data_IF_416383987636
#
_entry.id   IF_416383987636
#
_cell.length_a   1.000
_cell.length_b   1.000
_cell.length_c   1.000
_cell.angle_alpha   90.00
_cell.angle_beta   90.00
_cell.angle_gamma   90.00
#
_symmetry.space_group_name_H-M   'P 1'
#
loop_
_entity.id
_entity.type
_entity.pdbx_description
1 polymer ?
#
# COMPACT_ATOMS: atom_id res chain seq x y z
N UNK A 1 -46.05 -15.20 31.11
CA UNK A 1 -45.63 -15.69 32.43
C UNK A 1 -43.74 -15.33 32.11
N UNK A 2 -43.74 -14.33 33.18
CA UNK A 2 -42.09 -14.03 33.52
C UNK A 2 -41.52 -14.94 34.15
N UNK A 3 -40.39 -15.57 33.66
CA UNK A 3 -39.28 -16.34 34.70
C UNK A 3 -38.59 -15.10 34.84
N UNK A 4 -37.97 -15.02 36.17
CA UNK A 4 -36.86 -14.52 36.85
C UNK A 4 -36.07 -15.60 37.03
N UNK A 5 -34.91 -15.56 36.62
CA UNK A 5 -33.68 -16.19 36.62
C UNK A 5 -32.64 -15.48 38.21
N UNK A 6 -32.40 -16.13 39.14
CA UNK A 6 -31.53 -15.64 39.90
C UNK A 6 -30.11 -15.51 39.77
N UNK A 7 -29.58 -14.10 40.29
CA UNK A 7 -28.28 -13.75 40.08
C UNK A 7 -27.52 -14.92 41.00
N UNK A 8 -26.33 -15.82 40.49
CA UNK A 8 -25.88 -16.55 41.11
C UNK A 8 -24.58 -15.35 41.36
N UNK A 9 -24.32 -14.83 42.47
CA UNK A 9 -22.78 -14.12 42.70
C UNK A 9 -21.82 -15.04 43.41
N UNK A 10 -20.95 -15.85 42.27
CA UNK A 10 -19.63 -16.65 42.68
C UNK A 10 -18.37 -15.18 43.73
N UNK A 11 -18.12 -15.64 44.52
CA UNK A 11 -17.11 -14.50 45.66
C UNK A 11 -15.66 -15.89 45.69
N UNK A 12 -14.83 -14.99 45.31
CA UNK A 12 -13.25 -15.45 45.72
C UNK A 12 -12.92 -16.34 45.29
N UNK A 13 -11.39 -16.12 44.56
CA UNK A 13 -10.34 -16.91 44.53
C UNK A 13 -9.36 -15.86 44.50
N UNK A 14 -9.27 -15.24 45.71
CA UNK A 14 -7.40 -14.81 45.50
C UNK A 14 -6.14 -15.96 45.55
N UNK A 15 -6.09 -16.45 44.34
CA UNK A 15 -4.90 -17.05 44.42
C UNK A 15 -3.60 -16.29 44.46
N UNK A 16 -2.68 -16.07 45.32
CA UNK A 16 -1.42 -15.93 45.69
C UNK A 16 -0.57 -16.32 44.54
N UNK A 17 -0.75 -15.50 43.77
CA UNK A 17 0.28 -15.85 42.19
C UNK A 17 1.75 -16.07 42.43
N UNK A 18 2.32 -17.16 43.03
CA UNK A 18 3.93 -16.65 43.42
C UNK A 18 4.47 -16.84 42.13
N UNK A 19 5.42 -16.31 41.85
CA UNK A 19 6.87 -16.35 40.15
C UNK A 19 7.25 -17.35 40.99
N UNK A 20 7.24 -18.09 39.85
CA UNK A 20 8.23 -19.22 39.43
C UNK A 20 9.85 -18.95 40.00
N UNK A 21 10.47 -19.78 40.48
CA UNK A 21 11.81 -19.41 41.07
C UNK A 21 12.74 -18.76 39.17
N UNK A 22 13.63 -18.05 39.48
CA UNK A 22 14.22 -17.62 38.22
C UNK A 22 15.18 -18.93 37.98
N UNK A 23 14.72 -19.93 36.85
CA UNK A 23 15.95 -21.00 36.62
C UNK A 23 17.01 -20.01 36.02
N UNK A 24 18.40 -20.29 36.38
CA UNK A 24 19.15 -19.65 36.12
C UNK A 24 20.06 -19.70 34.71
N UNK A 25 20.01 -18.51 33.81
CA UNK A 25 20.00 -18.44 32.26
C UNK A 25 21.46 -19.35 32.31
N UNK A 26 21.23 -20.03 31.15
CA UNK A 26 22.23 -20.97 30.93
C UNK A 26 23.28 -20.06 30.13
N UNK A 27 24.65 -19.63 30.63
CA UNK A 27 25.74 -18.79 29.83
C UNK A 27 26.07 -19.43 28.60
N UNK A 28 25.54 -19.00 27.98
CA UNK A 28 25.79 -19.76 25.67
C UNK A 28 27.22 -18.75 25.96
N UNK A 29 27.96 -19.64 25.98
CA UNK A 29 29.42 -19.35 25.48
C UNK A 29 29.38 -18.74 23.76
N UNK A 30 30.12 -17.94 23.59
CA UNK A 30 29.94 -17.27 22.18
C UNK A 30 31.11 -17.80 21.54
N UNK A 31 30.63 -18.95 20.94
CA UNK A 31 31.20 -19.80 19.93
C UNK A 31 30.89 -19.14 18.29
N UNK A 32 32.20 -18.04 18.20
CA UNK A 32 32.01 -17.61 16.98
C UNK A 32 31.84 -18.91 15.54
N UNK A 33 30.98 -19.52 14.93
CA UNK A 33 31.91 -20.38 13.86
C UNK A 33 31.46 -19.44 12.45
N UNK A 34 32.28 -19.43 11.54
CA UNK A 34 32.14 -18.74 10.23
C UNK A 34 31.51 -19.89 9.66
N UNK A 35 30.06 -19.17 9.33
CA UNK A 35 29.71 -19.58 8.44
C UNK A 35 29.64 -18.98 7.13
N UNK A 36 30.49 -19.86 6.20
CA UNK A 36 29.86 -19.62 4.88
C UNK A 36 28.76 -20.36 4.08
N UNK A 37 27.79 -20.00 4.19
CA UNK A 37 26.89 -19.72 3.18
C UNK A 37 27.00 -19.99 2.04
N UNK A 38 27.08 -20.59 1.34
CA UNK A 38 27.60 -20.40 -0.56
C UNK A 38 26.09 -20.76 -0.91
N UNK A 39 25.00 -19.48 -0.78
CA UNK A 39 24.02 -19.95 -1.68
C UNK A 39 24.52 -20.27 -3.21
N UNK A 40 24.50 -21.57 -3.43
CA UNK A 40 23.50 -21.80 -4.75
C UNK A 40 22.41 -21.53 -5.04
N UNK A 41 22.34 -20.15 -5.52
CA UNK A 41 20.71 -20.40 -6.19
C UNK A 41 20.74 -20.86 -7.35
N UNK A 42 20.32 -22.43 -7.66
CA UNK A 42 19.93 -22.96 -8.72
C UNK A 42 19.03 -22.14 -9.51
N UNK A 43 19.25 -22.02 -10.55
CA UNK A 43 18.37 -21.72 -11.92
C UNK A 43 16.96 -21.77 -11.70
N UNK A 44 15.93 -20.98 -11.03
CA UNK A 44 14.21 -20.99 -11.25
C UNK A 44 14.39 -19.87 -11.92
N UNK A 45 14.11 -20.34 -13.29
CA UNK A 45 14.11 -19.53 -14.64
C UNK A 45 12.10 -19.71 -14.25
N UNK A 46 11.59 -18.35 -14.19
CA UNK A 46 10.34 -18.52 -14.27
C UNK A 46 9.59 -18.83 -15.81
N UNK A 47 8.81 -19.93 -16.07
CA UNK A 47 8.39 -19.85 -17.35
C UNK A 47 7.22 -19.01 -17.68
N UNK A 48 7.75 -18.21 -18.56
CA UNK A 48 6.74 -16.93 -19.27
C UNK A 48 6.29 -17.68 -20.29
N UNK A 49 5.03 -18.43 -19.51
CA UNK A 49 4.49 -19.04 -21.02
C UNK A 49 3.44 -17.68 -21.86
N UNK A 50 3.99 -17.30 -22.67
CA UNK A 50 3.66 -16.49 -23.73
C UNK A 50 2.53 -16.71 -24.52
N UNK A 51 1.07 -16.78 -23.92
CA UNK A 51 0.02 -17.07 -24.49
C UNK A 51 -0.23 -15.80 -25.38
N UNK A 52 -0.23 -16.38 -26.90
CA UNK A 52 -0.46 -15.26 -28.10
C UNK A 52 -1.81 -14.65 -27.66
N UNK A 53 -1.69 -13.49 -28.19
CA UNK A 53 -3.21 -12.77 -28.31
C UNK A 53 -3.48 -12.98 -29.60
N UNK A 54 -4.52 -13.71 -30.29
CA UNK A 54 -5.57 -13.88 -30.56
C UNK A 54 -5.95 -12.56 -31.39
N UNK A 55 -5.55 -12.12 -32.29
CA UNK A 55 -6.04 -10.56 -33.56
C UNK A 55 -7.40 -11.59 -33.64
N UNK A 56 -8.28 -10.99 -33.49
CA UNK A 56 -9.80 -10.85 -34.16
C UNK A 56 -10.20 -9.51 -33.97
N UNK A 57 -10.10 -8.74 -34.98
CA UNK A 57 -11.05 -7.18 -35.51
C UNK A 57 -12.16 -6.93 -34.76
N UNK A 58 -12.54 -5.98 -34.33
CA UNK A 58 -13.59 -5.26 -33.98
C UNK A 58 -13.12 -3.37 -34.12
N UNK A 59 -13.63 -3.16 -35.16
CA UNK A 59 -13.58 -2.01 -35.42
C UNK A 59 -14.87 -1.45 -34.81
N UNK A 60 -14.43 -0.02 -33.83
CA UNK A 60 -15.33 0.67 -33.19
C UNK A 60 -14.56 2.37 -32.91
N UNK A 61 -14.65 2.54 -33.75
CA UNK A 61 -14.53 3.48 -33.78
C UNK A 61 -16.34 4.17 -34.46
N UNK A 62 -16.84 4.50 -33.69
CA UNK A 62 -18.41 5.11 -32.56
C UNK A 62 -17.77 6.60 -32.08
N UNK A 63 -18.07 7.13 -32.39
CA UNK A 63 -17.67 8.70 -31.55
C UNK A 63 -19.07 8.54 -30.65
N UNK A 64 -18.80 8.73 -28.84
CA UNK A 64 -19.34 8.97 -28.35
C UNK A 64 -19.05 10.50 -27.96
N UNK A 65 -19.61 11.50 -28.31
CA UNK A 65 -19.74 12.79 -27.92
C UNK A 65 -20.34 12.81 -26.28
N UNK A 66 -18.90 13.17 -25.88
CA UNK A 66 -19.23 13.38 -24.21
C UNK A 66 -19.58 15.02 -24.19
N UNK A 67 -20.76 15.16 -23.97
CA UNK A 67 -21.81 16.80 -23.17
C UNK A 67 -20.78 16.87 -22.16
N UNK A 68 -20.23 18.01 -22.58
CA UNK A 68 -19.35 19.14 -21.36
C UNK A 68 -20.77 19.15 -20.32
N UNK A 69 -20.22 19.67 -19.07
CA UNK A 69 -21.57 20.21 -17.95
C UNK A 69 -22.39 19.71 -17.35
N UNK A 70 -21.88 18.89 -15.99
CA UNK A 70 -22.88 19.08 -14.69
C UNK A 70 -21.53 19.29 -14.08
N UNK A 71 -21.63 20.26 -13.67
CA UNK A 71 -20.66 20.93 -11.95
C UNK A 71 -22.10 20.86 -10.82
N UNK A 72 -21.70 19.46 -10.48
CA UNK A 72 -22.86 19.05 -9.00
C UNK A 72 -21.93 18.89 -7.86
N UNK A 73 -21.43 20.11 -7.64
CA UNK A 73 -20.81 20.43 -6.30
C UNK A 73 -21.86 21.08 -5.27
N UNK A 74 -22.52 20.04 -4.70
CA UNK A 74 -23.58 19.96 -3.86
C UNK A 74 -23.33 19.36 -2.34
N UNK A 75 -23.42 19.69 -1.23
CA UNK A 75 -22.73 19.06 0.04
C UNK A 75 -23.63 18.27 0.42
N UNK A 76 -23.15 17.15 0.05
CA UNK A 76 -24.70 15.50 0.15
C UNK A 76 -23.95 15.14 1.19
N UNK A 77 -23.95 15.75 2.68
CA UNK A 77 -24.13 14.76 4.05
C UNK A 77 -25.30 14.65 4.22
N UNK A 78 -25.28 13.08 4.86
CA UNK A 78 -25.93 12.20 5.93
C UNK A 78 -27.33 12.50 5.69
N UNK A 79 -27.86 11.57 4.80
CA UNK A 79 -30.03 11.75 5.05
C UNK A 79 -30.24 10.15 4.42
N UNK A 80 -30.24 9.13 5.44
CA UNK A 80 -30.38 7.61 4.27
C UNK A 80 -32.05 8.38 3.39
N UNK A 81 -32.26 8.31 1.96
CA UNK A 81 -33.01 7.85 1.08
C UNK A 81 -32.27 6.27 1.39
N UNK A 82 -33.61 5.32 1.76
CA UNK A 82 -33.70 3.74 2.22
C UNK A 82 -34.62 3.74 0.49
N UNK A 83 -33.52 3.27 -0.79
CA UNK A 83 -33.91 2.77 -1.69
C UNK A 83 -35.59 1.83 -1.80
N UNK A 84 -36.44 2.30 -2.26
CA UNK A 84 -37.53 1.77 -2.05
C UNK A 84 -37.74 0.67 -2.56
N UNK A 85 -36.43 -0.09 -3.37
CA UNK A 85 -36.73 -1.51 -3.87
C UNK A 85 -36.31 -2.51 -3.37
N UNK A 86 -36.89 -2.85 -2.50
CA UNK A 86 -37.02 -4.43 -1.80
C UNK A 86 -37.30 -5.48 -3.01
N UNK A 87 -37.04 -5.05 -3.90
CA UNK A 87 -37.23 -6.45 -4.41
C UNK A 87 -35.49 -6.97 -4.69
N UNK A 88 -36.00 -8.88 -4.64
CA UNK A 88 -34.34 -9.39 -5.11
C UNK A 88 -33.80 -8.77 -5.95
N UNK A 89 -32.89 -8.22 -5.28
CA UNK A 89 -32.07 -7.55 -6.64
C UNK A 89 -31.05 -8.61 -6.77
N UNK A 90 -30.44 -9.03 -7.99
CA UNK A 90 -29.61 -9.65 -8.76
C UNK A 90 -28.18 -9.12 -8.42
N UNK A 91 -26.83 -9.69 -7.48
CA UNK A 91 -25.63 -9.47 -7.10
C UNK A 91 -25.03 -8.50 -8.08
N UNK A 92 -24.42 -7.55 -7.83
CA UNK A 92 -23.44 -6.95 -9.28
C UNK A 92 -22.16 -7.63 -9.17
N UNK A 93 -21.95 -7.64 -10.65
CA UNK A 93 -20.79 -8.11 -11.41
C UNK A 93 -19.38 -8.20 -10.10
N UNK A 94 -19.46 -6.60 -9.73
CA UNK A 94 -18.39 -6.57 -9.17
C UNK A 94 -17.97 -7.10 -7.42
N UNK A 95 -19.31 -7.23 -7.08
CA UNK A 95 -19.74 -8.51 -5.92
C UNK A 95 -19.47 -9.82 -6.14
N UNK A 96 -19.85 -10.08 -7.20
CA UNK A 96 -19.76 -11.65 -8.25
C UNK A 96 -17.97 -12.07 -8.05
N UNK A 97 -17.28 -11.25 -8.66
CA UNK A 97 -16.07 -11.27 -8.93
C UNK A 97 -15.17 -11.21 -7.81
N UNK A 98 -15.61 -10.34 -6.51
CA UNK A 98 -14.81 -10.00 -5.28
C UNK A 98 -15.45 -11.19 -4.93
N UNK A 99 -16.35 -11.55 -4.48
CA UNK A 99 -16.70 -12.97 -3.94
C UNK A 99 -15.52 -14.27 -4.29
N UNK A 100 -15.55 -14.36 -5.69
CA UNK A 100 -14.89 -15.49 -6.01
C UNK A 100 -13.30 -15.05 -5.67
N UNK A 101 -12.85 -14.36 -5.96
CA UNK A 101 -11.90 -14.05 -5.21
C UNK A 101 -11.26 -14.07 -4.09
N UNK A 102 -12.34 -14.00 -2.95
CA UNK A 102 -12.26 -14.48 -1.70
C UNK A 102 -12.55 -15.98 -1.29
N UNK A 103 -13.15 -16.34 -1.92
CA UNK A 103 -13.41 -18.12 -1.86
C UNK A 103 -12.10 -18.82 -2.46
N UNK A 104 -11.24 -18.09 -3.49
CA UNK A 104 -10.33 -18.86 -3.98
C UNK A 104 -9.45 -18.48 -3.02
N UNK A 105 -9.05 -17.60 -2.64
CA UNK A 105 -8.17 -17.20 -1.33
C UNK A 105 -8.33 -18.16 -0.04
N UNK A 106 -9.20 -18.11 0.18
CA UNK A 106 -10.07 -18.85 1.37
C UNK A 106 -9.94 -19.99 1.05
N UNK A 107 -9.55 -20.78 0.22
CA UNK A 107 -10.09 -22.27 -0.18
C UNK A 107 -11.35 -22.51 -0.13
N UNK A 108 -12.33 -22.06 0.09
CA UNK A 108 -14.26 -22.12 0.09
C UNK A 108 -14.24 -22.57 -1.52
N UNK A 109 -15.66 -23.50 -1.53
CA UNK A 109 -16.73 -23.61 -2.37
C UNK A 109 -17.76 -22.64 -2.92
N UNK A 110 -17.75 -22.02 -4.01
CA UNK A 110 -18.76 -21.27 -4.20
C UNK A 110 -20.08 -21.40 -4.85
N UNK A 111 -20.81 -21.27 -3.85
CA UNK A 111 -21.79 -21.84 -4.02
C UNK A 111 -23.24 -20.88 -5.09
N UNK A 112 -23.51 -21.90 -5.72
CA UNK A 112 -24.70 -21.12 -6.70
C UNK A 112 -25.62 -19.88 -6.36
N UNK A 113 -26.00 -19.97 -5.15
CA UNK A 113 -26.92 -19.27 -4.51
C UNK A 113 -27.02 -17.79 -4.73
N UNK A 114 -25.36 -17.51 -4.27
CA UNK A 114 -25.34 -15.65 -4.39
C UNK A 114 -24.90 -15.56 -5.53
N UNK A 115 -25.22 -16.11 -6.72
CA UNK A 115 -25.55 -16.06 -8.64
C UNK A 115 -26.70 -15.09 -8.59
N UNK A 116 -27.89 -15.81 -7.35
CA UNK A 116 -29.20 -15.23 -7.39
C UNK A 116 -29.82 -14.32 -6.72
N UNK A 117 -29.11 -14.58 -5.72
CA UNK A 117 -29.58 -13.20 -4.57
C UNK A 117 -28.58 -12.13 -4.06
N UNK A 118 -28.36 -10.72 -4.34
CA UNK A 118 -27.52 -9.71 -3.84
C UNK A 118 -27.15 -9.84 -2.57
N UNK A 119 -28.26 -10.40 -0.98
CA UNK A 119 -28.02 -10.59 -0.26
C UNK A 119 -27.18 -11.60 0.12
N UNK A 120 -27.44 -13.03 -0.40
CA UNK A 120 -26.62 -13.73 -0.53
C UNK A 120 -25.79 -13.73 -0.56
N UNK A 121 -24.79 -12.99 -1.86
CA UNK A 121 -23.81 -12.82 -2.37
C UNK A 121 -22.79 -11.81 -1.12
N UNK A 122 -23.66 -10.95 -0.84
CA UNK A 122 -23.31 -10.01 0.20
C UNK A 122 -23.02 -10.51 1.96
N UNK A 123 -23.88 -11.62 2.49
CA UNK A 123 -23.59 -12.01 3.47
C UNK A 123 -22.38 -13.37 3.40
N UNK A 124 -22.18 -13.96 1.82
CA UNK A 124 -21.19 -14.69 1.94
C UNK A 124 -20.23 -14.08 1.71
N UNK A 125 -19.57 -12.82 1.30
CA UNK A 125 -18.11 -11.93 1.12
C UNK A 125 -18.06 -11.55 2.75
N UNK A 126 -19.13 -10.93 3.83
CA UNK A 126 -19.01 -10.88 5.22
C UNK A 126 -18.59 -11.73 6.04
N UNK A 127 -18.73 -12.89 5.62
CA UNK A 127 -18.79 -14.63 6.59
C UNK A 127 -17.24 -14.48 5.88
N UNK A 128 -16.88 -14.97 4.70
CA UNK A 128 -15.52 -14.33 4.65
C UNK A 128 -14.55 -14.32 4.93
N UNK A 129 -14.41 -12.78 5.00
CA UNK A 129 -13.79 -11.45 5.57
C UNK A 129 -13.83 -11.25 7.17
N UNK A 130 -14.45 -12.21 7.69
CA UNK A 130 -14.76 -12.02 9.31
C UNK A 130 -13.34 -13.75 9.46
N UNK A 131 -13.33 -14.69 8.39
CA UNK A 131 -12.43 -15.91 8.39
C UNK A 131 -11.05 -15.21 7.99
N UNK A 132 -11.14 -14.74 7.27
CA UNK A 132 -9.45 -13.81 6.57
C UNK A 132 -8.70 -13.75 7.80
N UNK A 133 -7.51 -13.71 7.67
CA UNK A 133 -6.77 -13.69 8.93
C UNK A 133 -6.36 -12.02 8.67
N UNK A 134 -5.74 -10.83 9.23
CA UNK A 134 -5.72 -9.82 9.23
C UNK A 134 -4.57 -9.61 8.50
N UNK A 135 -3.98 -8.63 7.73
CA UNK A 135 -3.09 -8.64 6.99
C UNK A 135 -1.66 -7.71 7.86
N UNK A 136 -0.48 -8.28 7.82
CA UNK A 136 0.45 -8.21 8.40
C UNK A 136 0.87 -6.34 8.47
N UNK A 137 0.26 -5.52 8.09
CA UNK A 137 0.31 -3.99 7.56
C UNK A 137 -0.68 -3.56 9.21
N UNK A 138 -1.81 -4.08 8.93
CA UNK A 138 -3.01 -4.01 10.38
C UNK A 138 -2.59 -4.48 11.72
N UNK A 139 -1.82 -5.62 11.42
CA UNK A 139 -1.62 -6.21 12.51
C UNK A 139 -0.14 -5.10 13.26
N UNK A 140 0.91 -4.97 12.89
CA UNK A 140 1.54 -3.77 13.05
C UNK A 140 0.89 -2.29 13.47
N UNK A 141 0.28 -1.90 12.63
CA UNK A 141 -0.63 -0.95 12.92
C UNK A 141 -1.06 -0.62 14.06
N UNK A 142 -1.68 -1.57 14.32
CA UNK A 142 -2.82 -2.29 15.49
C UNK A 142 -2.08 -2.24 16.96
N UNK A 143 -1.07 -2.95 16.61
CA UNK A 143 0.33 -2.97 17.50
C UNK A 143 0.60 -1.72 18.25
N UNK A 144 1.24 -0.87 17.05
CA UNK A 144 1.87 0.60 17.53
C UNK A 144 0.03 1.62 18.05
N UNK A 145 -0.49 1.47 17.74
CA UNK A 145 -1.51 2.23 18.54
C UNK A 145 -2.01 1.85 19.71
N UNK A 146 -1.90 0.31 20.23
CA UNK A 146 -2.45 -0.09 21.90
C UNK A 146 -1.10 0.06 22.37
N UNK A 147 0.27 0.22 21.74
CA UNK A 147 1.20 0.44 22.51
C UNK A 147 1.23 1.84 23.16
N UNK A 148 0.30 2.73 22.04
CA UNK A 148 0.95 4.24 22.55
C UNK A 148 -0.69 4.70 23.27
N UNK A 149 -1.48 3.70 23.64
CA UNK A 149 -3.22 3.73 24.16
C UNK A 149 -2.33 3.21 25.76
N UNK A 150 -1.37 2.62 25.93
CA UNK A 150 -0.96 1.90 27.22
C UNK A 150 -1.79 0.54 27.54
N UNK A 151 -2.41 -0.08 26.09
CA UNK A 151 -3.57 -1.03 25.93
C UNK A 151 -2.51 -2.81 25.27
N UNK A 152 -3.13 -3.83 26.03
CA UNK A 152 -2.45 -4.98 25.45
C UNK A 152 -3.19 -4.94 23.83
N UNK A 153 -2.74 -5.26 22.63
CA UNK A 153 -3.72 -6.07 21.82
C UNK A 153 -4.78 -7.22 21.75
N UNK A 154 -5.59 -7.17 21.91
CA UNK A 154 -6.92 -7.80 21.67
C UNK A 154 -6.52 -9.25 21.30
N UNK A 155 -6.42 -10.51 21.13
CA UNK A 155 -6.47 -11.47 20.74
C UNK A 155 -7.61 -11.62 19.22
N UNK A 156 -8.43 -11.40 19.68
CA UNK A 156 -9.95 -11.05 19.18
C UNK A 156 -9.19 -10.28 17.21
N UNK A 157 -8.98 -9.15 18.09
CA UNK A 157 -8.50 -8.47 16.66
C UNK A 157 -7.20 -9.30 16.29
N UNK A 158 -6.59 -10.23 16.24
CA UNK A 158 -5.88 -10.93 16.07
C UNK A 158 -6.15 -12.30 14.67
N UNK A 159 -7.74 -12.49 15.10
CA UNK A 159 -8.32 -13.02 14.42
C UNK A 159 -8.95 -13.20 13.29
N UNK A 160 -9.28 -12.20 12.72
CA UNK A 160 -9.93 -11.47 11.71
C UNK A 160 -9.55 -10.00 11.08
N UNK A 161 -9.85 -9.75 9.90
CA UNK A 161 -9.21 -8.17 9.37
C UNK A 161 -10.05 -7.80 9.84
N UNK A 162 -11.47 -8.23 9.74
CA UNK A 162 -12.80 -6.58 10.07
C UNK A 162 -12.55 -6.64 11.54
N UNK A 163 -12.16 -7.39 12.41
CA UNK A 163 -12.14 -7.48 14.05
C UNK A 163 -10.73 -6.40 14.14
N UNK A 164 -9.63 -6.59 13.34
CA UNK A 164 -8.45 -5.89 13.50
C UNK A 164 -8.68 -4.11 13.20
N UNK A 165 -9.47 -4.09 11.94
CA UNK A 165 -9.97 -2.86 11.40
C UNK A 165 -10.93 -2.22 12.60
N UNK A 166 -11.60 -2.53 13.18
CA UNK A 166 -12.60 -2.29 14.19
C UNK A 166 -12.07 -1.43 15.05
N UNK A 167 -10.78 -2.26 15.95
CA UNK A 167 -10.02 -1.67 16.88
C UNK A 167 -9.41 -0.63 16.54
N UNK A 168 -8.68 -1.03 15.27
CA UNK A 168 -8.10 0.47 14.70
C UNK A 168 -8.88 1.32 15.00
N UNK A 169 -10.20 1.54 13.90
CA UNK A 169 -10.54 2.83 14.49
C UNK A 169 -11.69 3.44 15.36
N UNK A 170 -11.52 2.15 16.29
CA UNK A 170 -11.75 2.65 17.64
C UNK A 170 -10.65 3.95 18.48
N UNK A 171 -9.54 3.50 18.45
CA UNK A 171 -8.51 3.95 18.77
C UNK A 171 -8.20 5.10 18.47
N UNK A 172 -8.00 5.08 16.62
CA UNK A 172 -8.32 6.34 16.12
C UNK A 172 -9.13 7.23 16.30
N UNK A 173 -10.29 6.93 16.47
CA UNK A 173 -11.49 7.75 16.95
C UNK A 173 -11.45 8.29 18.39
N UNK A 174 -10.80 7.81 19.57
CA UNK A 174 -10.36 7.99 20.61
C UNK A 174 -9.26 9.24 20.82
N UNK A 175 -8.27 8.95 19.61
CA UNK A 175 -7.07 9.71 19.89
C UNK A 175 -7.82 11.09 19.30
N UNK A 176 -8.98 11.21 18.33
CA UNK A 176 -9.11 12.14 18.03
C UNK A 176 -10.16 12.78 18.60
N UNK A 177 -11.03 12.02 19.50
CA UNK A 177 -11.91 12.70 20.42
C UNK A 177 -11.30 13.46 21.60
N UNK A 178 -10.01 12.71 22.58
CA UNK A 178 -9.40 12.99 23.50
C UNK A 178 -7.97 14.17 22.69
N UNK A 179 -7.83 14.55 21.27
CA UNK A 179 -7.31 15.39 21.28
C UNK A 179 -7.99 16.76 21.07
N UNK A 180 -9.27 17.23 20.78
CA UNK A 180 -9.72 18.47 20.77
C UNK A 180 -9.53 19.32 21.41
N UNK A 181 -8.14 18.98 22.76
CA UNK A 181 -8.13 20.21 24.09
C UNK A 181 -6.54 20.24 23.37
N UNK A 182 -6.16 21.36 22.56
CA UNK A 182 -4.92 21.54 22.99
C UNK A 182 -3.68 20.85 22.94
N UNK A 183 -3.35 20.07 21.80
CA UNK A 183 -1.76 20.97 20.70
C UNK A 183 -2.41 20.93 19.69
N UNK A 184 -2.57 21.92 19.26
CA UNK A 184 -2.19 23.18 18.33
C UNK A 184 -0.97 23.22 18.81
N UNK A 185 0.03 22.82 18.78
CA UNK A 185 1.48 23.54 19.21
C UNK A 185 1.56 24.33 17.82
N UNK A 186 0.96 25.54 18.59
CA UNK A 186 0.79 26.97 18.14
C UNK A 186 2.34 27.31 18.11
N UNK A 187 3.05 26.82 17.39
CA UNK A 187 4.34 27.45 16.89
C UNK A 187 3.86 28.55 16.33
N UNK A 188 2.84 29.64 16.45
CA UNK A 188 3.14 30.82 16.47
C UNK A 188 4.22 31.55 16.86
N UNK A 189 5.05 31.18 15.93
CA UNK A 189 6.13 32.62 15.66
C UNK A 189 5.31 33.55 16.00
N UNK A 190 5.21 34.41 16.90
CA UNK A 190 4.73 35.82 16.86
C UNK A 190 5.43 36.50 15.53
N UNK A 191 4.89 36.93 14.56
CA UNK A 191 5.23 37.51 13.46
C UNK A 191 5.92 38.83 13.92
N UNK A 192 7.41 38.86 13.88
CA UNK A 192 7.84 40.14 14.46
C UNK A 192 7.39 41.59 13.72
N UNK A 193 6.08 42.32 13.91
CA UNK A 193 6.01 43.21 13.55
C UNK A 193 6.89 44.30 12.94
N UNK A 194 7.42 44.35 11.70
CA UNK A 194 8.34 44.95 10.67
C UNK A 194 7.86 46.31 11.37
N UNK A 195 7.91 46.95 12.48
CA UNK A 195 8.12 48.60 11.78
C UNK A 195 9.14 48.82 11.16
N UNK A 196 9.24 49.33 9.81
CA UNK A 196 9.63 50.31 8.78
C UNK A 196 10.37 51.02 9.66
N UNK A 197 11.21 51.07 9.60
CA UNK A 197 12.46 51.97 10.01
C UNK A 197 12.81 52.92 8.80
N UNK A 198 13.14 54.18 8.75
CA UNK A 198 13.41 54.50 7.49
C UNK A 198 14.56 54.64 6.99
N UNK A 199 14.66 54.65 5.67
CA UNK A 199 15.41 54.46 4.58
C UNK A 199 17.04 55.21 5.19
N UNK A 200 18.22 54.46 5.71
CA UNK A 200 19.37 55.31 5.15
C UNK A 200 20.44 54.28 4.64
N UNK A 201 21.04 54.28 3.47
CA UNK A 201 22.33 54.02 3.13
C UNK A 201 22.80 52.60 2.90
N UNK A 202 23.23 52.51 1.81
CA UNK A 202 24.41 51.73 0.94
C UNK A 202 25.27 50.65 2.06
N UNK A 203 25.29 49.91 1.23
CA UNK A 203 26.83 48.82 0.78
C UNK A 203 26.79 47.20 1.27
N UNK A 204 26.91 46.65 0.10
CA UNK A 204 27.60 45.65 0.41
C UNK A 204 27.64 43.93 1.21
N UNK A 205 28.15 43.06 0.70
CA UNK A 205 28.02 41.69 0.92
C UNK A 205 26.74 40.62 0.67
N UNK A 206 27.10 40.07 -0.50
CA UNK A 206 26.53 38.45 -0.77
C UNK A 206 25.63 37.88 0.26
N UNK A 207 24.39 37.58 0.25
CA UNK A 207 23.30 37.02 0.54
C UNK A 207 23.69 35.67 0.68
N UNK A 208 24.18 35.04 2.00
CA UNK A 208 24.12 33.89 2.43
C UNK A 208 22.80 33.19 3.29
N UNK A 209 21.73 32.95 2.46
CA UNK A 209 20.77 32.62 2.78
C UNK A 209 21.12 30.91 3.81
N UNK A 210 20.59 31.14 5.14
CA UNK A 210 20.88 29.79 5.69
C UNK A 210 19.69 29.17 5.67
N UNK A 211 19.67 28.00 5.19
CA UNK A 211 18.38 27.28 5.14
C UNK A 211 18.23 26.40 6.29
N UNK A 212 16.81 26.92 6.82
CA UNK A 212 16.27 26.68 8.00
C UNK A 212 16.82 25.06 8.34
N UNK A 213 17.33 24.74 9.23
CA UNK A 213 17.47 23.29 9.57
C UNK A 213 16.73 22.87 10.23
N UNK A 214 15.30 22.53 10.06
CA UNK A 214 14.24 21.31 10.29
C UNK A 214 14.77 19.86 10.31
N UNK A 215 15.54 19.89 10.94
CA UNK A 215 15.70 18.09 11.69
C UNK A 215 14.90 16.81 10.74
N UNK A 216 15.66 17.02 9.41
CA UNK A 216 15.39 16.14 8.25
C UNK A 216 16.37 14.85 8.44
N UNK A 217 15.40 13.75 9.42
CA UNK A 217 15.51 12.31 9.68
C UNK A 217 15.41 11.56 8.48
N UNK A 218 15.67 12.37 7.01
CA UNK A 218 14.45 12.14 6.17
C UNK A 218 15.72 12.14 5.15
N UNK A 219 15.72 11.24 4.35
CA UNK A 219 16.54 10.85 3.62
C UNK A 219 14.91 10.76 2.01
N UNK A 220 15.47 10.76 0.86
CA UNK A 220 14.56 10.93 -0.33
C UNK A 220 13.63 9.93 0.10
N UNK A 221 12.28 10.51 -0.14
CA UNK A 221 10.98 9.66 -0.28
C UNK A 221 10.98 8.36 -1.07
N UNK A 222 10.81 7.19 -1.28
CA UNK A 222 10.42 6.32 -1.75
C UNK A 222 9.95 6.34 -2.95
N UNK A 223 9.10 7.08 -3.48
CA UNK A 223 8.67 7.66 -4.37
C UNK A 223 9.72 8.79 -5.51
N UNK A 224 10.55 9.46 -4.98
CA UNK A 224 11.63 10.39 -5.80
C UNK A 224 12.59 9.03 -5.47
N UNK A 225 13.39 8.40 -5.02
CA UNK A 225 14.30 7.27 -5.49
C UNK A 225 13.55 6.35 -6.79
N UNK A 226 12.73 5.17 -6.51
CA UNK A 226 11.62 5.02 -7.57
C UNK A 226 12.12 6.22 -8.91
N UNK A 227 11.06 7.03 -8.86
CA UNK A 227 11.37 8.32 -10.04
C UNK A 227 12.78 7.91 -10.64
N UNK A 228 13.60 9.07 -10.01
CA UNK A 228 15.16 9.47 -10.04
C UNK A 228 15.84 7.84 -10.85
N UNK A 229 15.50 6.19 -10.21
CA UNK A 229 15.98 5.14 -10.98
C UNK A 229 15.50 4.93 -12.52
N UNK A 230 14.17 5.41 -12.40
CA UNK A 230 13.82 5.69 -14.05
C UNK A 230 14.26 6.02 -14.69
N UNK A 231 14.30 7.73 -14.00
CA UNK A 231 15.56 9.14 -15.03
C UNK A 231 16.81 8.37 -15.52
N UNK A 232 17.12 7.47 -14.41
CA UNK A 232 18.55 7.27 -14.73
C UNK A 232 19.06 6.21 -15.86
N UNK A 233 17.73 5.17 -15.64
CA UNK A 233 17.89 4.36 -16.68
C UNK A 233 17.31 4.48 -17.88
N UNK A 234 16.62 5.67 -18.17
CA UNK A 234 15.97 6.24 -19.61
C UNK A 234 17.22 6.65 -20.16
N UNK A 235 18.55 7.44 -19.07
CA UNK A 235 19.14 7.91 -19.57
C UNK A 235 20.55 7.66 -19.85
N UNK A 236 20.29 6.54 -19.60
CA UNK A 236 21.77 4.60 -19.24
C UNK A 236 22.92 5.82 -18.50
N UNK A 237 22.25 6.32 -17.35
CA UNK A 237 23.19 6.96 -16.28
C UNK A 237 23.03 6.84 -15.37
N UNK A 238 24.45 5.80 -13.87
CA UNK A 238 24.21 5.20 -12.62
C UNK A 238 23.49 6.52 -11.92
N UNK A 239 22.86 6.45 -10.92
CA UNK A 239 22.57 7.28 -9.56
C UNK A 239 24.16 7.26 -8.63
N UNK A 240 24.19 8.25 -8.15
CA UNK A 240 25.22 8.45 -7.41
C UNK A 240 24.77 7.89 -5.92
N UNK A 241 26.00 7.63 -5.13
CA UNK A 241 25.18 6.70 -3.85
C UNK A 241 24.75 8.55 -3.16
N UNK A 242 24.92 9.55 -3.33
CA UNK A 242 24.84 10.67 -2.41
C UNK A 242 23.29 11.37 -3.04
N UNK A 243 22.95 11.00 -3.82
CA UNK A 243 21.32 11.05 -4.46
C UNK A 243 20.50 10.55 -3.71
N UNK A 244 21.11 9.09 -3.11
CA UNK A 244 20.31 7.80 -2.69
C UNK A 244 20.29 7.95 -1.69
N UNK A 245 21.20 8.94 -0.39
CA UNK A 245 20.46 9.31 0.83
C UNK A 245 20.25 10.34 0.94
N UNK A 246 20.67 11.29 0.59
CA UNK A 246 20.69 12.82 0.60
C UNK A 246 19.01 13.12 -0.14
N UNK A 247 17.95 13.33 0.30
CA UNK A 247 16.77 13.83 -0.39
C UNK A 247 17.46 15.27 -1.22
N UNK A 248 18.18 16.16 -0.73
CA UNK A 248 18.10 17.48 -1.84
C UNK A 248 19.21 16.82 -3.05
N UNK A 249 19.94 16.14 -3.11
CA UNK A 249 20.52 15.78 -4.17
C UNK A 249 19.88 14.53 -5.02
N UNK A 250 18.75 13.76 -4.19
CA UNK A 250 17.96 13.45 -5.01
C UNK A 250 16.90 14.01 -5.99
N UNK A 251 16.70 14.72 -5.52
CA UNK A 251 15.87 16.04 -5.96
C UNK A 251 16.37 16.67 -7.03
N UNK A 252 17.46 17.36 -7.15
CA UNK A 252 18.44 17.73 -7.96
C UNK A 252 18.63 16.80 -9.16
N UNK A 253 18.75 15.70 -8.42
CA UNK A 253 18.97 14.88 -10.39
C UNK A 253 17.84 14.73 -10.63
N UNK A 254 16.71 14.25 -10.21
CA UNK A 254 15.19 14.69 -10.87
C UNK A 254 14.79 16.04 -12.07
N UNK A 255 15.26 16.78 -11.20
CA UNK A 255 15.32 18.49 -12.03
C UNK A 255 15.52 18.79 -12.82
N UNK A 256 17.16 17.90 -13.01
CA UNK A 256 18.16 18.00 -14.21
C UNK A 256 18.15 17.12 -15.19
N UNK A 257 17.21 15.90 -14.76
CA UNK A 257 16.79 14.83 -15.86
C UNK A 257 15.80 15.75 -16.48
N UNK A 258 14.94 16.05 -15.57
CA UNK A 258 13.56 16.50 -16.21
C UNK A 258 14.02 18.16 -17.39
N UNK A 259 14.63 18.73 -16.76
CA UNK A 259 14.95 19.77 -17.42
C UNK A 259 15.65 19.19 -18.54
N UNK A 260 16.81 18.37 -18.77
CA UNK A 260 17.34 17.95 -19.95
C UNK A 260 16.31 16.92 -20.92
N UNK A 261 15.27 16.29 -20.64
CA UNK A 261 13.74 15.87 -21.36
C UNK A 261 13.17 16.99 -21.84
N UNK A 262 13.11 18.17 -21.40
CA UNK A 262 12.10 19.23 -21.97
C UNK A 262 13.05 20.32 -22.68
N UNK A 263 14.35 20.45 -22.68
CA UNK A 263 15.01 21.03 -23.77
C UNK A 263 15.63 19.86 -24.77
N UNK A 264 15.33 19.04 -25.16
CA UNK A 264 15.68 18.17 -26.31
C UNK A 264 14.40 18.41 -27.69
N UNK A 265 15.30 19.07 -28.52
CA UNK A 265 13.73 19.86 -29.57
C UNK A 265 13.04 18.72 -29.59
N UNK A 266 11.74 18.67 -30.01
CA UNK A 266 10.86 17.53 -30.62
C UNK A 266 11.54 17.44 -31.76
N UNK A 267 12.39 16.30 -31.89
CA UNK A 267 13.16 15.61 -33.11
C UNK A 267 11.81 15.80 -34.29
N UNK A 268 12.56 16.92 -34.87
CA UNK A 268 11.65 17.14 -36.42
C UNK A 268 11.39 16.01 -37.32
N UNK A 269 9.78 15.85 -37.41
CA UNK A 269 9.29 14.43 -38.02
C UNK A 269 10.27 13.97 -38.90
N UNK A 270 11.07 13.24 -39.17
CA UNK A 270 11.09 12.76 -40.68
C UNK A 270 12.39 12.55 -40.81
N UNK A 271 12.76 11.24 -40.91
CA UNK A 271 13.61 10.32 -41.90
C UNK A 271 12.69 8.88 -42.11
N UNK A 272 11.94 9.32 -43.53
CA UNK A 272 11.48 8.50 -44.47
C UNK A 272 12.27 6.98 -44.42
N UNK A 273 12.32 6.32 -43.17
CA UNK A 273 12.76 5.01 -43.73
C UNK A 273 12.24 3.92 -44.83
N UNK A 274 12.96 3.84 -45.48
CA UNK A 274 12.44 3.20 -46.81
C UNK A 274 12.01 1.20 -46.81
N UNK A 275 11.44 0.76 -46.90
CA UNK A 275 11.34 -0.31 -46.52
C UNK A 275 12.35 -0.86 -46.82
N UNK A 276 13.62 -2.06 -46.70
CA UNK A 276 14.33 -2.72 -47.54
C UNK A 276 14.48 -4.03 -46.42
N UNK A 277 13.85 -5.04 -47.43
CA UNK A 277 14.17 -6.81 -47.02
C UNK A 277 14.42 -6.96 -45.67
N UNK A 278 13.72 -7.69 -45.58
CA UNK A 278 13.95 -8.84 -44.56
C UNK A 278 14.60 -10.14 -44.59
N UNK A 279 15.81 -10.75 -44.75
CA UNK A 279 16.71 -11.61 -45.10
C UNK A 279 15.75 -12.84 -43.94
N UNK A 280 15.60 -14.13 -44.91
CA UNK A 280 15.07 -14.94 -44.17
C UNK A 280 16.23 -15.81 -43.12
N UNK A 281 15.76 -16.02 -41.96
CA UNK A 281 16.82 -16.98 -41.32
C UNK A 281 16.23 -17.80 -39.76
N UNK A 282 16.10 -18.91 -40.55
CA UNK A 282 16.42 -20.08 -39.72
C UNK A 282 15.09 -20.59 -38.28
N UNK A 283 14.24 -21.05 -38.68
CA UNK A 283 13.61 -21.83 -37.87
C UNK A 283 14.67 -22.74 -36.92
N UNK A 284 14.62 -22.30 -35.53
CA UNK A 284 15.24 -23.43 -35.05
C UNK A 284 14.26 -24.56 -34.03
N UNK A 285 14.05 -25.44 -34.41
CA UNK A 285 13.46 -26.63 -33.49
C UNK A 285 13.96 -27.02 -32.26
N UNK A 286 12.99 -26.33 -30.81
CA UNK A 286 13.53 -26.80 -29.70
C UNK A 286 13.67 -28.48 -29.52
N UNK A 287 14.28 -28.49 -29.32
CA UNK A 287 14.76 -30.44 -29.08
C UNK A 287 13.67 -31.40 -27.87
N UNK A 288 13.14 -32.05 -28.98
CA UNK A 288 12.11 -33.00 -27.76
C UNK A 288 12.87 -34.07 -27.05
N UNK A 289 12.32 -33.43 -25.65
CA UNK A 289 12.92 -33.81 -24.34
C UNK A 289 11.64 -35.62 -24.59
N UNK A 290 12.42 -36.13 -24.52
CA UNK A 290 11.95 -37.56 -24.81
C UNK A 290 12.05 -37.90 -22.37
N UNK A 291 10.80 -38.21 -21.95
CA UNK A 291 10.15 -38.96 -20.89
C UNK A 291 10.55 -40.12 -20.79
N UNK A 292 12.13 -40.19 -20.66
CA UNK A 292 12.02 -41.91 -20.20
C UNK A 292 12.95 -41.87 -18.59
N UNK A 293 12.19 -42.67 -17.93
CA UNK A 293 12.65 -43.11 -16.75
C UNK A 293 12.89 -42.35 -15.53
N UNK A 294 11.87 -42.18 -14.55
CA UNK A 294 11.83 -41.97 -13.13
C UNK A 294 11.40 -43.17 -12.67
N UNK A 295 11.96 -43.91 -12.16
CA UNK A 295 11.70 -45.27 -10.98
C UNK A 295 11.00 -45.10 -9.94
N UNK A 296 9.94 -45.37 -9.40
CA UNK A 296 9.46 -45.46 -8.44
C UNK A 296 10.00 -45.82 -7.12
#
# INVERSE_FOLDING_TARGET
MKRCVPLLVMLRGAASFQPPPRLARPQFASRAAPYCVRSQFDDFEPSTATRAPSALASSFDDYVEQPPDAQSSGPFSAGGARSMSDGPRLPTEKQINYAQRLAIAAAENFPEDILVSSEACSAFIDRLLRQTPPSKKQVDYAQLLAFRAGEALPADALMSASACSAYIDRLVSVAQAGGGVAQQTQYGGQRPQYQPAPAAMSGGAQSAVAPNIELAAGGPSQKQVIFAVKLAQAAGVGLSAEALRDKGECSRFIEERLALQSSMPPASASPSVTPYSTPAAAQTQPPAFKDEDIPF
#
